data_IF_412778797831
#
_entry.id   IF_412778797831
#
_cell.length_a   1.000
_cell.length_b   1.000
_cell.length_c   1.000
_cell.angle_alpha   90.00
_cell.angle_beta   90.00
_cell.angle_gamma   90.00
#
_symmetry.space_group_name_H-M   'P 1'
#
loop_
_entity.id
_entity.type
_entity.pdbx_description
1 polymer ?
#
# COMPACT_ATOMS: atom_id res chain seq x y z
N UNK A 1 5.61 9.77 0.13
CA UNK A 1 5.26 9.98 -1.23
C UNK A 1 3.64 9.77 -1.50
N UNK A 2 2.99 10.46 -1.88
CA UNK A 2 1.44 9.93 -2.42
C UNK A 2 1.31 8.62 -2.84
N UNK A 3 0.72 7.65 -2.67
CA UNK A 3 -0.03 6.65 -2.90
C UNK A 3 -1.53 5.97 -2.91
N UNK A 4 -1.97 5.49 -3.78
CA UNK A 4 -3.26 5.43 -3.83
C UNK A 4 -3.69 4.17 -3.73
N UNK A 5 -4.96 3.58 -3.76
CA UNK A 5 -5.67 2.11 -4.01
C UNK A 5 -7.04 2.97 -3.79
N UNK A 6 -7.90 1.75 -5.52
CA UNK A 6 -9.63 2.12 -4.91
C UNK A 6 -9.75 0.57 -4.42
N UNK A 7 -11.10 0.85 -3.93
CA UNK A 7 -11.89 -0.10 -3.72
C UNK A 7 -13.29 -0.08 -4.27
N UNK A 8 -13.58 -0.88 -5.15
CA UNK A 8 -15.07 -0.96 -6.18
C UNK A 8 -16.31 -0.94 -5.32
N UNK A 9 -17.33 -0.65 -5.69
CA UNK A 9 -18.42 -1.14 -5.57
C UNK A 9 -18.42 -2.79 -5.72
N UNK A 10 -19.30 -3.42 -5.15
CA UNK A 10 -19.43 -5.03 -4.49
C UNK A 10 -19.84 -5.31 -5.98
N UNK A 11 -19.07 -6.54 -6.06
CA UNK A 11 -19.37 -7.38 -7.77
C UNK A 11 -20.57 -8.49 -7.83
N UNK A 12 -21.02 -9.04 -8.35
CA UNK A 12 -23.07 -9.76 -8.17
C UNK A 12 -21.48 -11.28 -8.44
N UNK A 13 -20.23 -11.61 -9.35
CA UNK A 13 -19.35 -12.49 -9.38
C UNK A 13 -18.47 -12.73 -7.86
N UNK A 14 -18.13 -11.66 -7.46
CA UNK A 14 -17.57 -11.81 -5.91
C UNK A 14 -19.05 -12.40 -4.96
N UNK A 15 -19.50 -11.44 -4.99
CA UNK A 15 -20.55 -11.88 -3.94
C UNK A 15 -21.36 -13.42 -4.00
N UNK A 16 -21.45 -14.12 -5.30
CA UNK A 16 -21.59 -15.44 -5.08
C UNK A 16 -20.73 -16.37 -4.95
N UNK A 17 -19.74 -15.92 -4.98
CA UNK A 17 -18.30 -16.83 -4.75
C UNK A 17 -18.71 -17.12 -3.07
N UNK A 18 -18.56 -15.96 -2.66
CA UNK A 18 -18.96 -15.73 -1.13
C UNK A 18 -20.40 -16.44 -0.52
N UNK A 19 -21.55 -15.95 -1.07
CA UNK A 19 -22.52 -17.41 -0.78
C UNK A 19 -22.60 -18.50 -1.31
N UNK A 20 -21.52 -19.01 -2.11
CA UNK A 20 -21.42 -20.92 -2.34
C UNK A 20 -19.97 -21.23 -1.28
N UNK A 21 -19.17 -20.18 -0.25
CA UNK A 21 -18.62 -21.06 0.54
C UNK A 21 -17.22 -21.04 0.13
N UNK A 22 -16.51 -20.23 -1.19
CA UNK A 22 -15.79 -20.31 -1.85
C UNK A 22 -14.66 -19.47 -1.10
N UNK A 23 -13.52 -20.00 -0.65
CA UNK A 23 -12.41 -19.21 -0.36
C UNK A 23 -12.10 -18.10 -0.49
N UNK A 24 -11.31 -16.66 -0.25
CA UNK A 24 -10.99 -15.57 -0.79
C UNK A 24 -10.02 -15.87 -2.04
N UNK A 25 -9.94 -14.93 -3.08
CA UNK A 25 -9.47 -15.50 -4.13
C UNK A 25 -7.85 -14.90 -3.66
N UNK A 26 -6.42 -15.62 -4.24
CA UNK A 26 -5.65 -14.82 -3.46
C UNK A 26 -5.25 -13.43 -4.06
N UNK A 27 -4.32 -12.95 -3.67
CA UNK A 27 -3.58 -11.60 -4.22
C UNK A 27 -3.07 -11.49 -5.59
N UNK A 28 -3.44 -10.96 -6.36
CA UNK A 28 -2.99 -10.91 -7.57
C UNK A 28 -1.59 -10.02 -7.87
N UNK A 29 -0.89 -10.40 -8.00
CA UNK A 29 0.18 -9.19 -8.39
C UNK A 29 0.77 -9.26 -10.19
N UNK A 30 0.62 -8.11 -10.48
CA UNK A 30 0.92 -7.66 -11.53
C UNK A 30 1.89 -7.16 -11.76
N UNK A 31 3.05 -7.58 -11.79
CA UNK A 31 4.66 -6.55 -11.79
C UNK A 31 4.72 -5.86 -13.17
N UNK A 32 4.55 -5.99 -13.95
CA UNK A 32 4.91 -5.10 -15.31
C UNK A 32 3.86 -4.11 -14.97
N UNK A 33 2.81 -4.26 -14.56
CA UNK A 33 1.85 -2.79 -14.48
C UNK A 33 2.17 -2.27 -13.08
N UNK A 34 2.76 -3.15 -12.13
CA UNK A 34 3.34 -2.26 -10.64
C UNK A 34 1.86 -2.18 -10.41
N UNK A 35 0.94 -3.11 -10.08
CA UNK A 35 0.07 -3.23 -9.12
C UNK A 35 -0.24 -3.77 -8.83
N UNK A 36 -1.29 -4.59 -7.49
CA UNK A 36 -1.90 -5.65 -7.07
C UNK A 36 -3.15 -5.28 -7.00
N UNK A 37 -4.22 -6.49 -6.68
CA UNK A 37 -5.28 -6.78 -6.92
C UNK A 37 -5.98 -8.07 -5.57
N UNK A 38 -7.00 -7.51 -4.77
CA UNK A 38 -7.61 -8.37 -3.98
C UNK A 38 -8.99 -8.05 -4.15
N UNK A 39 -9.61 -9.15 -3.31
CA UNK A 39 -11.33 -9.42 -2.91
C UNK A 39 -11.02 -8.18 -1.60
N UNK A 40 -12.26 -7.21 -1.68
CA UNK A 40 -12.43 -6.26 -0.39
C UNK A 40 -13.89 -6.38 -0.12
N UNK A 41 -14.70 -6.44 0.90
CA UNK A 41 -16.01 -6.41 0.73
C UNK A 41 -16.89 -6.43 0.21
N UNK A 42 -16.97 -7.51 -0.58
CA UNK A 42 -17.75 -7.94 -1.84
C UNK A 42 -17.48 -7.04 -2.94
N UNK A 43 -16.19 -6.77 -3.34
CA UNK A 43 -15.65 -5.89 -4.88
C UNK A 43 -14.18 -6.54 -4.58
N UNK A 44 -13.26 -5.25 -5.55
CA UNK A 44 -12.08 -5.60 -5.33
C UNK A 44 -11.28 -4.34 -5.21
N UNK A 45 -9.97 -4.44 -4.50
CA UNK A 45 -9.27 -3.50 -4.09
C UNK A 45 -7.88 -3.79 -5.15
N UNK A 46 -7.80 -2.56 -5.98
CA UNK A 46 -6.81 -1.97 -6.64
C UNK A 46 -5.94 -0.78 -5.93
N UNK A 47 -3.91 -1.69 -5.79
CA UNK A 47 -2.99 -0.81 -4.99
C UNK A 47 -2.23 -0.73 -6.15
N UNK A 48 -2.02 0.40 -6.75
CA UNK A 48 -0.66 0.51 -7.21
C UNK A 48 0.35 1.16 -7.05
N UNK A 49 1.68 0.76 -7.55
CA UNK A 49 3.15 1.57 -7.44
C UNK A 49 3.08 2.83 -8.36
N UNK A 50 2.37 3.51 -8.37
CA UNK A 50 2.51 4.66 -9.19
C UNK A 50 3.84 5.51 -9.32
N UNK A 51 3.94 5.58 -10.53
CA UNK A 51 5.23 6.28 -11.59
C UNK A 51 5.09 8.10 -11.22
N UNK A 52 6.02 8.63 -10.30
CA UNK A 52 5.66 9.82 -10.75
C UNK A 52 4.90 10.43 -9.09
N UNK A 53 4.37 9.19 -8.12
CA UNK A 53 3.61 9.61 -7.14
C UNK A 53 4.80 11.04 -6.42
N UNK A 54 3.44 12.16 -6.08
CA UNK A 54 4.42 13.59 -5.33
C UNK A 54 4.81 13.62 -3.99
N UNK A 55 6.20 13.93 -3.95
CA UNK A 55 6.65 13.79 -2.35
C UNK A 55 5.38 14.50 -1.41
N UNK A 56 5.29 14.63 -0.39
CA UNK A 56 4.20 15.14 0.66
C UNK A 56 5.58 15.42 2.18
N UNK A 57 5.09 16.02 2.56
CA UNK A 57 5.67 16.30 3.88
C UNK A 57 7.37 16.58 3.87
N UNK A 58 7.34 17.20 2.47
CA UNK A 58 8.67 17.41 2.43
C UNK A 58 9.41 18.50 3.56
N UNK A 59 8.79 19.12 4.28
CA UNK A 59 8.97 19.91 5.37
C UNK A 59 8.80 19.27 6.98
N UNK A 60 8.95 18.44 6.69
CA UNK A 60 7.70 17.42 7.82
C UNK A 60 6.01 17.46 7.73
N UNK A 61 5.22 16.49 8.25
CA UNK A 61 4.40 16.97 8.47
C UNK A 61 3.81 18.06 9.52
N UNK A 62 2.66 19.05 9.15
CA UNK A 62 2.00 19.47 10.75
C UNK A 62 2.63 18.68 11.65
N UNK A 63 2.33 19.93 13.16
CA UNK A 63 2.48 19.16 14.36
C UNK A 63 0.46 18.94 14.79
N UNK A 64 -0.01 19.36 13.86
CA UNK A 64 -1.51 18.84 14.38
C UNK A 64 -2.01 17.87 13.43
N UNK A 65 -1.34 17.08 12.61
CA UNK A 65 -1.33 16.14 11.58
C UNK A 65 -2.04 15.01 12.29
N UNK A 66 -2.95 14.84 11.81
CA UNK A 66 -3.51 13.48 12.51
C UNK A 66 -4.21 12.48 11.52
N UNK A 67 -3.74 11.07 10.77
CA UNK A 67 -5.11 10.68 9.71
C UNK A 67 -5.05 10.63 8.77
N UNK A 68 -4.23 11.59 8.22
CA UNK A 68 -4.30 12.93 6.89
C UNK A 68 -4.35 12.03 5.88
N UNK A 69 -5.92 11.84 4.85
CA UNK A 69 -5.60 11.30 3.60
C UNK A 69 -5.21 13.14 2.31
N UNK A 70 -4.88 12.77 1.30
CA UNK A 70 -5.01 13.25 0.54
C UNK A 70 -5.84 13.57 -0.93
N UNK A 71 -6.35 13.76 -1.33
CA UNK A 71 -7.77 14.14 -2.38
C UNK A 71 -6.83 13.01 -3.34
N UNK A 72 -7.44 12.64 -4.09
CA UNK A 72 -7.93 11.35 -5.33
C UNK A 72 -7.09 11.74 -6.55
N UNK A 73 -6.08 11.18 -7.20
CA UNK A 73 -6.01 11.61 -8.70
C UNK A 73 -6.14 10.51 -9.46
N UNK A 74 -7.28 10.64 -10.14
CA UNK A 74 -7.95 9.38 -11.00
C UNK A 74 -7.12 9.08 -12.46
N UNK A 75 -6.47 10.58 -12.62
CA UNK A 75 -5.67 10.63 -13.89
C UNK A 75 -4.07 10.13 -13.89
N UNK A 76 -3.93 10.27 -12.25
CA UNK A 76 -2.56 9.32 -11.99
C UNK A 76 -2.74 8.20 -12.28
N UNK A 77 -3.82 7.10 -11.89
CA UNK A 77 -4.37 6.17 -11.27
C UNK A 77 -4.50 5.72 -13.05
N UNK A 78 -5.32 5.98 -13.95
CA UNK A 78 -5.75 5.73 -15.25
C UNK A 78 -5.06 4.31 -15.90
N UNK A 79 -3.58 4.77 -16.26
CA UNK A 79 -2.72 4.03 -16.75
C UNK A 79 -3.02 2.37 -15.95
N UNK A 80 -3.07 2.36 -14.86
CA UNK A 80 -3.29 1.03 -13.67
C UNK A 80 -4.51 0.52 -14.16
N UNK A 81 -5.47 1.86 -14.05
CA UNK A 81 -7.13 0.91 -13.91
C UNK A 81 -7.25 0.42 -15.48
N UNK A 82 -6.29 0.95 -16.75
CA UNK A 82 -6.88 0.28 -18.09
C UNK A 82 -5.63 -0.88 -17.91
N UNK A 83 -4.74 -1.35 -17.38
CA UNK A 83 -3.83 -2.46 -17.07
C UNK A 83 -5.00 -3.61 -16.46
N UNK A 84 -5.56 -3.04 -15.13
CA UNK A 84 -6.29 -4.05 -14.49
C UNK A 84 -7.72 -4.39 -14.98
N UNK A 85 -8.19 -3.80 -15.76
CA UNK A 85 -9.26 -4.06 -16.40
C UNK A 85 -8.79 -5.02 -17.51
N UNK A 86 -7.91 -5.04 -18.24
CA UNK A 86 -7.34 -5.67 -19.14
C UNK A 86 -7.17 -6.84 -18.65
N UNK A 87 -6.74 -7.36 -17.45
CA UNK A 87 -6.47 -8.24 -16.91
C UNK A 87 -6.98 -8.93 -16.04
N UNK A 88 -8.18 -8.30 -15.33
CA UNK A 88 -9.44 -8.63 -14.84
C UNK A 88 -10.41 -8.08 -15.07
N UNK A 89 -11.12 -8.36 -16.15
CA UNK A 89 -12.43 -7.85 -16.90
C UNK A 89 -13.83 -7.07 -16.14
N UNK A 90 -13.64 -7.82 -14.73
CA UNK A 90 -14.94 -7.72 -13.78
C UNK A 90 -14.42 -6.22 -13.02
N UNK A 91 -13.06 -6.37 -13.15
CA UNK A 91 -12.69 -4.53 -12.23
C UNK A 91 -13.73 -3.21 -13.06
N UNK A 92 -13.13 -3.61 -13.96
CA UNK A 92 -13.89 -1.95 -15.41
C UNK A 92 -15.51 -2.36 -15.27
N UNK A 93 -16.10 -3.26 -14.66
CA UNK A 93 -17.67 -3.70 -14.26
C UNK A 93 -18.15 -2.99 -13.21
N UNK A 94 -17.30 -3.07 -12.08
CA UNK A 94 -17.77 -2.52 -11.14
C UNK A 94 -17.33 -0.62 -10.95
N UNK A 95 -18.25 -0.08 -10.33
CA UNK A 95 -18.30 1.27 -9.85
C UNK A 95 -17.22 1.75 -8.79
N UNK A 96 -16.59 2.82 -9.01
CA UNK A 96 -15.37 3.27 -8.06
C UNK A 96 -16.22 3.44 -6.39
N UNK A 97 -16.12 2.79 -5.50
CA UNK A 97 -16.52 3.67 -3.96
C UNK A 97 -15.73 4.16 -3.67
N UNK A 98 -14.54 3.80 -3.45
CA UNK A 98 -13.71 5.29 -3.07
C UNK A 98 -12.41 5.14 -3.45
N UNK A 99 -11.64 6.27 -3.26
CA UNK A 99 -10.01 6.57 -3.74
C UNK A 99 -9.76 6.81 -2.47
N UNK A 100 -8.47 6.49 -1.96
CA UNK A 100 -7.54 6.27 -0.91
C UNK A 100 -6.33 7.02 -1.67
N UNK A 101 -5.93 8.16 -0.88
CA UNK A 101 -4.45 8.58 -0.98
C UNK A 101 -3.89 8.77 0.28
N UNK A 102 -2.53 7.92 0.38
CA UNK A 102 -2.00 8.57 2.09
C UNK A 102 -0.64 8.33 1.44
N UNK A 103 -0.10 9.01 2.83
CA UNK A 103 1.04 9.46 2.33
C UNK A 103 2.00 7.30 2.76
N UNK A 104 3.23 6.87 1.71
CA UNK A 104 3.42 5.95 2.30
C UNK A 104 5.16 6.09 2.50
N UNK A 105 5.93 5.74 3.50
CA UNK A 105 7.26 5.85 3.77
C UNK A 105 8.66 5.37 2.21
N UNK A 106 9.09 5.92 1.72
CA UNK A 106 10.34 5.17 1.16
C UNK A 106 11.81 5.66 1.79
N UNK A 107 12.45 5.17 1.35
CA UNK A 107 13.95 5.48 2.03
C UNK A 107 14.68 6.24 0.10
N UNK A 108 15.64 6.56 0.50
CA UNK A 108 16.11 7.08 -0.78
C UNK A 108 16.78 5.96 -1.89
N UNK A 109 17.19 4.43 -1.00
CA UNK A 109 17.70 3.38 -1.87
C UNK A 109 15.94 2.41 -1.54
N UNK A 110 15.11 2.56 -1.23
CA UNK A 110 13.57 1.68 -0.88
C UNK A 110 14.02 0.63 0.53
N UNK A 111 14.69 0.54 0.81
CA UNK A 111 15.37 -0.28 2.09
C UNK A 111 14.90 0.22 3.14
N UNK A 112 14.41 -0.81 4.40
CA UNK A 112 14.32 0.47 5.70
C UNK A 112 15.35 0.30 6.44
N UNK A 113 15.38 1.80 7.48
CA UNK A 113 16.46 1.95 8.45
C UNK A 113 16.26 1.17 9.49
N UNK A 114 16.81 0.17 9.48
CA UNK A 114 16.74 -0.77 10.57
C UNK A 114 18.40 -0.89 11.77
N UNK A 115 18.55 -0.12 12.99
CA UNK A 115 19.33 -0.25 14.04
C UNK A 115 20.18 0.68 14.84
N UNK A 116 21.10 1.09 15.19
CA UNK A 116 21.26 1.74 15.80
C UNK A 116 21.84 3.48 14.90
N UNK A 117 21.21 4.48 15.75
CA UNK A 117 21.45 6.14 15.14
C UNK A 117 22.59 6.20 14.85
N UNK A 118 23.35 6.57 14.06
CA UNK A 118 24.60 6.75 13.75
C UNK A 118 25.69 8.14 15.07
N UNK A 119 24.47 9.56 15.12
CA UNK A 119 24.63 10.45 16.03
C UNK A 119 23.87 10.28 17.45
N UNK A 120 23.85 9.23 17.99
CA UNK A 120 22.99 9.46 18.97
C UNK A 120 23.17 8.03 19.47
N UNK A 121 23.50 8.00 20.98
CA UNK A 121 23.47 6.91 22.20
C UNK A 121 22.49 6.89 22.21
N UNK A 122 22.37 5.33 23.02
CA UNK A 122 21.03 4.78 23.08
C UNK A 122 19.53 5.42 22.28
N UNK A 123 19.65 5.40 20.99
CA UNK A 123 18.67 5.55 20.04
C UNK A 123 18.78 4.49 18.84
N UNK A 124 17.67 3.71 18.81
CA UNK A 124 17.70 2.74 17.77
C UNK A 124 16.25 3.62 16.55
N UNK A 125 16.65 2.87 15.48
CA UNK A 125 15.57 3.50 14.06
C UNK A 125 15.10 2.02 14.03
N UNK A 126 13.99 2.08 13.27
CA UNK A 126 13.06 1.44 12.74
C UNK A 126 11.86 2.11 12.27
N UNK A 127 12.69 2.34 10.68
CA UNK A 127 11.73 3.29 9.70
C UNK A 127 11.87 2.92 8.63
N UNK A 128 11.08 4.00 7.49
CA UNK A 128 11.53 3.35 6.09
C UNK A 128 10.39 2.36 5.52
N UNK A 129 10.34 1.54 6.16
CA UNK A 129 8.99 0.40 5.49
C UNK A 129 8.06 0.61 4.25
N UNK A 130 7.81 0.90 3.52
CA UNK A 130 7.22 0.73 2.49
C UNK A 130 6.23 -0.76 2.52
N UNK A 131 6.62 -1.68 3.32
CA UNK A 131 6.19 -2.69 3.24
C UNK A 131 6.11 -2.98 4.46
N UNK A 132 5.80 -2.62 5.28
CA UNK A 132 5.64 -2.72 6.82
C UNK A 132 4.83 -3.77 7.64
N UNK A 133 3.84 -4.21 7.44
CA UNK A 133 3.09 -4.80 7.60
C UNK A 133 4.21 -6.51 7.31
N UNK A 134 4.30 -6.79 6.73
CA UNK A 134 5.31 -7.63 5.73
C UNK A 134 6.52 -7.93 6.72
N UNK A 135 7.22 -6.66 6.65
CA UNK A 135 8.58 -6.44 7.04
C UNK A 135 8.94 -6.94 8.88
N UNK A 136 7.68 -6.24 9.32
CA UNK A 136 7.30 -5.78 10.89
C UNK A 136 7.93 -7.37 12.28
N UNK A 137 7.73 -8.35 11.96
CA UNK A 137 8.29 -9.41 12.31
C UNK A 137 9.95 -9.47 12.50
N UNK A 138 10.21 -9.76 10.93
CA UNK A 138 11.95 -9.59 11.34
C UNK A 138 12.50 -8.80 11.36
N UNK A 139 11.79 -7.75 11.24
CA UNK A 139 12.74 -6.27 11.38
C UNK A 139 12.78 -5.88 12.77
N UNK A 140 11.43 -6.30 13.47
CA UNK A 140 11.15 -6.26 14.80
C UNK A 140 12.11 -7.26 15.84
N UNK A 141 12.32 -8.22 15.53
CA UNK A 141 12.76 -9.57 16.08
C UNK A 141 14.71 -8.99 16.02
N UNK A 142 14.82 -9.01 14.84
CA UNK A 142 16.48 -8.38 14.38
C UNK A 142 16.96 -6.78 15.75
N UNK A 143 15.90 -5.90 15.46
CA UNK A 143 16.53 -4.93 16.17
C UNK A 143 16.29 -5.41 17.46
N UNK A 144 15.47 -5.88 17.88
CA UNK A 144 15.79 -6.73 19.46
C UNK A 144 17.15 -7.22 20.00
N UNK A 145 17.71 -8.29 19.23
CA UNK A 145 18.96 -8.71 19.27
C UNK A 145 19.70 -7.83 19.13
N UNK A 146 19.25 -6.96 18.06
CA UNK A 146 21.04 -6.11 18.17
C UNK A 146 20.65 -5.29 19.45
N UNK A 147 19.56 -5.29 19.93
CA UNK A 147 19.35 -3.74 21.06
C UNK A 147 20.10 -4.64 22.47
N UNK A 148 19.77 -5.93 22.70
CA UNK A 148 20.04 -6.72 23.69
C UNK A 148 21.68 -7.69 23.60
N UNK A 149 22.28 -7.99 22.51
CA UNK A 149 23.23 -8.61 22.84
C UNK A 149 24.11 -8.00 22.06
N UNK A 150 24.33 -6.47 21.66
CA UNK A 150 25.18 -5.56 20.59
C UNK A 150 25.32 -5.67 19.72
#
# INVERSE_FOLDING_TARGET
>A
MEHQFIITEAHPEILKRQELGLPEMGVLRESDGSWYMREEAGGLILGPYEKGAPCCYVDGPSKDSEYELFQGDLERLAPHIESAIHRVPIFGEAGIKRVYNGAICYTPDGSPIVGPAWDRKNMYLNDGHSFGVTAAGGAGWQLAEWIVDG
#
